data_IF_934793878527
#
_entry.id   IF_934793878527
#
_cell.length_a   1.000
_cell.length_b   1.000
_cell.length_c   1.000
_cell.angle_alpha   90.00
_cell.angle_beta   90.00
_cell.angle_gamma   90.00
#
_symmetry.space_group_name_H-M   'P 1'
#
loop_
_entity.id
_entity.type
_entity.pdbx_description
1 polymer ?
#
# COMPACT_ATOMS: atom_id res chain seq x y z
N UNK A 1 -25.54 -4.60 3.79
CA UNK A 1 -25.54 -3.16 2.97
C UNK A 1 -23.98 -3.26 2.30
N UNK A 2 -24.05 -3.75 0.73
CA UNK A 2 -22.77 -3.49 0.34
C UNK A 2 -22.26 -1.82 -0.31
N UNK A 3 -21.46 -1.93 0.32
CA UNK A 3 -20.95 -0.23 0.45
C UNK A 3 -20.29 0.24 -1.09
N UNK A 4 -21.06 1.06 -1.97
CA UNK A 4 -20.56 0.90 -3.11
C UNK A 4 -19.88 2.28 -3.26
N UNK A 5 -18.53 2.64 -3.46
CA UNK A 5 -17.57 3.31 -4.16
C UNK A 5 -18.06 4.05 -5.91
N UNK A 6 -18.06 4.84 -6.09
CA UNK A 6 -18.16 5.87 -7.68
C UNK A 6 -16.64 6.37 -7.97
N UNK A 7 -15.76 5.80 -8.92
CA UNK A 7 -14.51 6.29 -9.34
C UNK A 7 -14.61 6.35 -10.70
N UNK A 8 -15.77 6.71 -11.48
CA UNK A 8 -15.82 7.06 -12.91
C UNK A 8 -15.33 8.18 -13.03
N UNK A 9 -14.50 8.20 -14.13
CA UNK A 9 -13.34 8.90 -14.78
C UNK A 9 -12.04 9.35 -13.83
N UNK A 10 -12.36 8.74 -12.57
CA UNK A 10 -10.70 9.01 -12.06
C UNK A 10 -9.78 7.97 -12.45
N UNK A 11 -8.73 8.48 -12.45
CA UNK A 11 -7.27 8.07 -13.11
C UNK A 11 -6.76 7.64 -11.65
N UNK A 12 -6.06 6.33 -11.53
CA UNK A 12 -5.58 5.63 -10.44
C UNK A 12 -4.63 4.62 -9.89
N UNK A 13 -3.08 4.96 -9.70
CA UNK A 13 -1.91 4.22 -9.74
C UNK A 13 -2.18 3.37 -8.82
N UNK A 14 -1.91 2.19 -8.93
CA UNK A 14 -1.97 1.04 -8.11
C UNK A 14 -0.34 0.27 -8.19
N UNK A 15 0.39 0.34 -7.49
CA UNK A 15 2.23 -0.12 -7.08
C UNK A 15 1.58 -1.47 -6.74
N UNK A 16 2.71 -2.80 -6.66
CA UNK A 16 2.27 -3.99 -6.34
C UNK A 16 0.85 -4.49 -6.66
N UNK A 17 0.19 -4.45 -7.93
CA UNK A 17 -1.24 -4.76 -8.25
C UNK A 17 -1.59 -6.32 -8.46
N UNK A 18 0.17 -7.21 -9.25
CA UNK A 18 -0.08 -8.09 -9.68
C UNK A 18 -0.37 -9.46 -8.83
N UNK A 19 -0.16 -8.95 -6.92
CA UNK A 19 -0.62 -10.27 -6.58
C UNK A 19 -1.49 -9.51 -5.26
N UNK A 20 -2.19 -10.34 -4.32
CA UNK A 20 -2.00 -10.12 -3.24
C UNK A 20 -3.19 -8.61 -3.02
N UNK A 21 -2.57 -7.82 -1.98
CA UNK A 21 -3.75 -7.00 -1.61
C UNK A 21 -3.51 -5.65 -2.55
N UNK A 22 -2.53 -5.70 -3.61
CA UNK A 22 -2.56 -4.41 -4.53
C UNK A 22 -3.11 -5.19 -5.62
N UNK A 23 -3.86 -6.14 -5.77
CA UNK A 23 -4.46 -6.91 -6.97
C UNK A 23 -6.09 -6.75 -6.66
N UNK A 24 -6.39 -7.01 -5.50
CA UNK A 24 -7.53 -6.61 -4.65
C UNK A 24 -8.34 -5.05 -5.01
N UNK A 25 -7.11 -4.50 -4.52
CA UNK A 25 -7.63 -2.97 -4.58
C UNK A 25 -8.18 -2.66 -6.21
N UNK A 26 -7.07 -3.24 -7.07
CA UNK A 26 -6.91 -2.86 -8.41
C UNK A 26 -8.27 -3.39 -8.76
N UNK A 27 -8.64 -4.44 -8.35
CA UNK A 27 -10.07 -5.26 -9.32
C UNK A 27 -11.61 -4.66 -8.76
N UNK A 28 -11.29 -4.16 -7.23
CA UNK A 28 -12.10 -3.05 -7.12
C UNK A 28 -12.39 -1.76 -7.48
N UNK A 29 -11.10 -1.27 -7.90
CA UNK A 29 -11.43 -0.13 -8.45
C UNK A 29 -11.74 -0.05 -9.86
N UNK A 30 -11.90 -0.59 -10.61
CA UNK A 30 -11.86 -0.98 -12.01
C UNK A 30 -12.90 -1.12 -11.34
N UNK A 31 -13.99 -2.55 -11.02
CA UNK A 31 -15.52 -2.50 -10.48
C UNK A 31 -15.89 -1.48 -10.06
N UNK A 32 -15.57 -0.36 -9.51
CA UNK A 32 -16.13 1.16 -9.31
C UNK A 32 -15.82 2.17 -10.42
N UNK A 33 -15.68 1.79 -11.47
CA UNK A 33 -15.49 2.81 -12.60
C UNK A 33 -13.96 3.40 -12.65
N UNK A 34 -13.01 2.99 -11.31
CA UNK A 34 -11.63 3.73 -12.13
C UNK A 34 -11.00 3.49 -13.46
N UNK A 35 -10.08 4.39 -14.45
CA UNK A 35 -9.13 4.15 -15.20
C UNK A 35 -7.97 3.99 -14.13
N UNK A 36 -7.98 2.56 -13.97
CA UNK A 36 -6.74 1.79 -13.09
C UNK A 36 -5.22 1.40 -13.68
N UNK A 37 -4.28 2.17 -13.80
CA UNK A 37 -2.90 2.07 -13.86
C UNK A 37 -2.28 0.92 -13.20
N UNK A 38 -2.09 0.05 -13.67
CA UNK A 38 -1.54 -0.89 -12.60
C UNK A 38 -0.32 -1.72 -12.30
N UNK A 39 0.84 -1.39 -11.91
CA UNK A 39 2.11 -1.21 -11.86
C UNK A 39 2.62 -2.53 -10.66
N UNK A 40 3.81 -3.30 -11.20
CA UNK A 40 4.12 -4.31 -10.56
C UNK A 40 5.24 -4.91 -11.81
N UNK A 41 5.45 -5.79 -11.60
CA UNK A 41 7.25 -7.03 -11.93
C UNK A 41 6.61 -8.08 -12.98
N UNK A 42 5.34 -8.32 -12.73
CA UNK A 42 4.61 -9.96 -13.27
C UNK A 42 3.79 -8.96 -14.14
N UNK A 43 4.21 -8.85 -15.08
CA UNK A 43 3.83 -8.71 -16.83
C UNK A 43 2.14 -9.65 -17.15
N UNK A 44 2.56 -10.52 -16.84
CA UNK A 44 0.93 -11.60 -17.24
C UNK A 44 0.15 -11.75 -15.57
N UNK A 45 0.33 -11.73 -14.83
CA UNK A 45 -0.23 -11.32 -13.51
C UNK A 45 -1.54 -10.16 -13.99
N UNK A 46 -0.69 -8.90 -14.22
CA UNK A 46 -0.59 -6.93 -14.65
C UNK A 46 -1.95 -7.20 -15.60
N UNK A 47 -1.52 -7.81 -16.90
CA UNK A 47 -2.28 -8.34 -17.94
C UNK A 47 -4.01 -8.73 -17.80
N UNK A 48 -4.01 -10.03 -16.97
CA UNK A 48 -5.31 -10.31 -16.11
C UNK A 48 -6.16 -9.56 -15.62
N UNK A 49 -5.53 -8.29 -15.23
CA UNK A 49 -6.36 -7.13 -14.32
C UNK A 49 -7.19 -6.41 -15.66
N UNK A 50 -7.10 -6.18 -17.32
CA UNK A 50 -7.63 -5.87 -17.83
C UNK A 50 -7.77 -4.33 -17.79
N UNK A 51 -6.85 -3.67 -17.23
CA UNK A 51 -6.62 -2.17 -17.45
C UNK A 51 -5.07 -1.83 -17.89
N UNK A 52 -4.67 -0.65 -17.76
CA UNK A 52 -3.58 -0.44 -18.16
C UNK A 52 -2.67 -0.50 -17.25
N UNK A 53 -1.00 -1.10 -17.78
CA UNK A 53 -0.27 -2.10 -16.86
C UNK A 53 0.97 -1.37 -17.33
N UNK A 54 1.64 -1.22 -16.55
CA UNK A 54 3.33 -0.66 -16.16
C UNK A 54 4.40 -1.58 -15.61
N UNK A 55 4.81 -2.24 -16.51
CA UNK A 55 5.36 -3.39 -15.70
C UNK A 55 7.41 -3.01 -15.27
N UNK A 56 7.35 -3.18 -13.91
CA UNK A 56 8.56 -2.03 -13.92
C UNK A 56 8.71 -2.77 -12.57
N UNK A 57 10.62 -2.72 -12.20
CA UNK A 57 10.76 -2.96 -10.66
C UNK A 57 10.92 -1.69 -10.20
N UNK A 58 10.17 -1.75 -8.80
CA UNK A 58 10.01 -0.42 -8.60
C UNK A 58 11.49 -0.09 -7.55
N UNK A 59 11.84 -1.11 -7.54
CA UNK A 59 13.27 -1.09 -6.47
C UNK A 59 14.39 -0.11 -7.78
N UNK A 60 14.43 -0.31 -8.74
CA UNK A 60 15.21 0.51 -10.09
C UNK A 60 14.29 1.83 -9.84
N UNK A 61 15.13 2.87 -9.16
CA UNK A 61 14.95 4.44 -9.52
C UNK A 61 14.85 5.08 -10.80
N UNK A 62 15.49 4.76 -11.80
CA UNK A 62 15.60 4.98 -12.83
C UNK A 62 14.63 4.61 -13.79
N UNK A 63 14.76 3.23 -13.78
CA UNK A 63 13.57 2.83 -14.78
C UNK A 63 12.15 2.86 -13.87
N UNK A 64 11.92 3.54 -13.14
CA UNK A 64 10.68 4.05 -12.27
C UNK A 64 10.60 5.28 -12.50
N UNK A 65 11.24 6.30 -12.68
CA UNK A 65 11.09 7.74 -12.67
C UNK A 65 10.86 7.53 -14.31
N UNK A 66 11.71 6.52 -15.18
CA UNK A 66 11.05 7.07 -16.72
C UNK A 66 9.90 6.67 -17.20
N UNK A 67 9.41 5.78 -16.35
CA UNK A 67 7.71 4.76 -16.14
C UNK A 67 6.85 5.89 -16.02
N UNK A 68 6.84 6.74 -14.33
CA UNK A 68 6.10 7.37 -13.88
C UNK A 68 5.89 9.10 -14.89
N UNK A 69 6.73 9.24 -15.92
CA UNK A 69 7.26 10.50 -16.87
C UNK A 69 6.03 10.28 -17.79
N UNK A 70 5.76 8.92 -18.48
CA UNK A 70 4.80 9.11 -19.52
C UNK A 70 3.33 8.91 -18.51
N UNK A 71 3.02 8.75 -17.30
CA UNK A 71 1.78 9.25 -16.74
C UNK A 71 0.93 10.39 -16.99
N UNK A 72 -0.26 10.57 -17.70
CA UNK A 72 -1.29 11.63 -17.15
C UNK A 72 -1.31 12.10 -15.93
N UNK A 73 -1.91 12.85 -15.63
CA UNK A 73 -2.25 13.50 -13.98
C UNK A 73 -3.04 12.51 -13.65
N UNK A 74 -2.91 11.89 -12.25
CA UNK A 74 -3.67 10.78 -11.59
C UNK A 74 -4.66 11.93 -11.10
N UNK A 75 -5.46 11.41 -10.03
CA UNK A 75 -6.57 11.17 -8.93
C UNK A 75 -6.35 10.59 -8.13
N UNK A 76 -5.70 9.86 -7.92
CA UNK A 76 -5.55 9.24 -6.59
C UNK A 76 -4.30 7.91 -6.98
N UNK A 77 -3.13 7.77 -6.12
CA UNK A 77 -2.38 6.69 -5.71
C UNK A 77 -2.83 5.50 -4.80
N UNK A 78 -2.29 4.22 -4.75
CA UNK A 78 -2.18 3.38 -3.70
C UNK A 78 -0.69 3.05 -3.82
N UNK A 79 -0.26 3.24 -2.94
CA UNK A 79 1.49 2.50 -2.53
C UNK A 79 0.81 1.15 -1.86
N UNK A 80 0.93 0.38 -2.52
CA UNK A 80 0.94 -1.33 -1.99
C UNK A 80 1.88 -2.26 -2.60
N UNK A 81 3.00 -2.25 -3.35
CA UNK A 81 4.42 -2.74 -3.83
C UNK A 81 4.87 -2.61 -1.85
N UNK A 82 5.40 -4.09 -1.60
CA UNK A 82 6.41 -4.49 -0.51
C UNK A 82 6.53 -5.93 -0.54
N UNK A 83 8.07 -5.93 0.17
CA UNK A 83 8.43 -7.41 0.42
C UNK A 83 8.87 -6.91 1.73
N UNK A 84 9.02 -8.21 2.25
CA UNK A 84 9.45 -8.34 4.11
C UNK A 84 10.70 -9.57 3.75
N UNK A 85 12.14 -9.26 4.46
CA UNK A 85 13.09 -9.92 4.57
C UNK A 85 12.95 -10.50 5.97
N UNK A 86 12.87 -11.65 6.84
CA UNK A 86 12.98 -12.59 8.08
C UNK A 86 14.61 -12.28 8.41
N UNK A 87 14.58 -11.79 9.38
CA UNK A 87 16.12 -12.03 9.82
C UNK A 87 16.32 -11.30 11.69
N UNK A 88 16.71 -12.50 12.18
CA UNK A 88 16.86 -11.62 13.82
C UNK A 88 17.56 -10.64 13.80
N UNK A 89 17.32 -9.91 14.95
CA UNK A 89 18.01 -8.59 15.18
C UNK A 89 19.45 -8.43 15.62
N UNK A 90 19.42 -9.52 15.81
CA UNK A 90 21.11 -9.87 16.27
C UNK A 90 21.90 -10.24 15.09
N UNK A 91 21.34 -10.41 14.07
CA UNK A 91 21.76 -11.12 12.60
C UNK A 91 21.58 -10.59 11.11
N UNK A 92 21.23 -9.55 11.48
CA UNK A 92 20.84 -8.66 10.26
C UNK A 92 21.60 -8.18 9.31
N UNK A 93 21.27 -8.38 7.94
CA UNK A 93 22.41 -7.85 6.95
C UNK A 93 22.03 -6.88 6.20
N UNK A 94 22.29 -5.89 5.81
CA UNK A 94 23.05 -4.32 5.40
C UNK A 94 22.23 -4.74 3.91
N UNK A 95 22.41 -5.78 3.24
CA UNK A 95 21.63 -5.95 1.87
C UNK A 95 20.13 -5.46 1.83
N UNK A 96 19.75 -7.22 2.97
CA UNK A 96 18.13 -7.41 3.08
C UNK A 96 17.26 -6.06 3.70
N UNK A 97 18.74 -5.27 5.00
CA UNK A 97 18.04 -3.97 4.99
C UNK A 97 17.40 -3.29 3.91
N UNK A 98 18.97 -2.24 3.28
CA UNK A 98 18.80 -2.02 2.15
C UNK A 98 17.79 -2.45 1.25
N UNK A 99 17.38 -3.38 0.95
CA UNK A 99 16.65 -4.46 -0.20
C UNK A 99 15.11 -3.74 0.24
N UNK A 100 14.84 -3.86 1.70
CA UNK A 100 13.83 -3.40 2.36
C UNK A 100 13.23 -2.04 2.00
N UNK A 101 14.14 -1.28 2.79
CA UNK A 101 14.10 0.17 2.62
C UNK A 101 13.55 0.36 1.22
N UNK A 102 14.19 0.28 0.03
CA UNK A 102 14.49 0.43 -1.00
C UNK A 102 13.56 0.55 -1.84
N UNK A 103 12.44 -0.96 -1.24
CA UNK A 103 11.26 -1.24 -2.16
C UNK A 103 9.81 -0.29 -1.21
N UNK A 104 10.08 -0.70 0.33
CA UNK A 104 8.86 -0.34 1.16
C UNK A 104 8.73 1.02 1.53
N UNK A 105 9.77 1.94 1.31
CA UNK A 105 9.52 3.25 2.09
C UNK A 105 10.18 4.26 0.67
N UNK A 106 11.64 3.96 0.51
CA UNK A 106 12.19 4.92 -0.63
C UNK A 106 11.25 4.86 -2.09
N UNK A 107 11.31 3.83 -2.36
CA UNK A 107 9.68 3.83 -3.61
C UNK A 107 8.82 4.49 -3.92
N UNK A 108 8.02 4.16 -2.12
CA UNK A 108 6.54 4.72 -2.38
C UNK A 108 7.05 6.60 -2.44
N UNK A 109 8.03 6.47 -1.51
CA UNK A 109 8.42 7.93 -1.26
C UNK A 109 8.54 8.55 -2.97
N UNK A 110 9.06 8.06 -3.54
CA UNK A 110 9.75 8.45 -5.11
C UNK A 110 8.63 8.59 -6.03
N UNK A 111 7.49 7.57 -5.80
CA UNK A 111 6.46 7.48 -6.36
C UNK A 111 5.11 8.88 -6.11
N UNK A 112 5.17 8.55 -5.17
CA UNK A 112 4.20 9.51 -4.56
C UNK A 112 4.67 11.18 -4.71
N UNK A 113 6.02 11.51 -4.95
CA UNK A 113 6.36 12.35 -5.27
C UNK A 113 6.12 13.06 -6.60
N UNK A 114 6.40 11.86 -7.13
CA UNK A 114 6.10 12.17 -8.92
C UNK A 114 4.54 12.42 -9.17
N UNK A 115 3.98 11.42 -8.37
CA UNK A 115 2.43 11.38 -8.43
C UNK A 115 1.90 13.02 -7.93
N UNK A 116 2.43 13.44 -7.55
CA UNK A 116 2.12 14.84 -6.20
C UNK A 116 2.14 16.05 -7.32
N UNK A 117 3.50 15.94 -7.73
CA UNK A 117 3.28 17.13 -8.67
C UNK A 117 2.79 17.41 -9.59
N UNK A 118 2.86 16.11 -10.60
CA UNK A 118 1.61 16.12 -11.47
C UNK A 118 0.15 16.37 -11.41
N UNK A 119 -0.24 16.33 -9.92
CA UNK A 119 -1.58 16.56 -9.24
C UNK A 119 -1.07 18.56 -9.67
N UNK A 120 -0.24 18.58 -8.39
CA UNK A 120 -0.26 20.13 -8.57
C UNK A 120 -0.12 21.03 -9.60
N UNK A 121 0.37 20.15 -10.32
CA UNK A 121 0.89 21.08 -11.98
C UNK A 121 -0.75 21.32 -12.86
N UNK A 122 -1.72 20.03 -12.55
CA UNK A 122 -2.68 20.35 -12.87
C UNK A 122 -3.99 20.70 -12.26
N UNK A 123 -3.36 21.22 -11.10
CA UNK A 123 -4.59 21.51 -10.21
C UNK A 123 -5.67 20.74 -9.58
N UNK A 124 -5.57 19.57 -9.42
CA UNK A 124 -5.76 18.03 -9.05
C UNK A 124 -6.25 18.37 -7.50
N UNK A 125 -7.31 18.41 -6.88
CA UNK A 125 -7.39 18.10 -5.42
C UNK A 125 -7.15 16.48 -5.43
N UNK A 126 -6.00 15.44 -5.41
CA UNK A 126 -5.70 14.43 -4.91
C UNK A 126 -5.91 13.23 -3.97
N UNK A 127 -5.87 12.30 -4.02
CA UNK A 127 -5.40 11.57 -2.85
C UNK A 127 -4.66 10.21 -2.64
N UNK A 128 -3.79 10.08 -1.99
CA UNK A 128 -2.94 9.21 -2.11
C UNK A 128 -2.75 8.27 -0.30
N UNK A 129 -3.21 6.76 -0.70
CA UNK A 129 -2.99 5.72 0.36
C UNK A 129 -1.88 5.14 0.42
N UNK A 130 -1.02 5.40 1.26
CA UNK A 130 -0.04 4.02 1.33
C UNK A 130 -0.57 2.82 2.46
N UNK A 131 -0.13 1.84 1.69
CA UNK A 131 -0.32 0.26 2.39
C UNK A 131 0.60 0.16 3.37
N UNK A 132 0.89 0.48 4.14
CA UNK A 132 1.49 0.61 5.88
C UNK A 132 1.53 -1.32 6.19
N UNK A 133 1.76 -1.26 7.58
CA UNK A 133 1.58 -2.47 8.41
C UNK A 133 1.53 -2.00 9.82
N UNK A 134 0.50 -3.00 10.64
CA UNK A 134 0.97 -2.94 12.03
C UNK A 134 1.91 -2.90 12.14
N UNK A 135 3.14 -3.54 11.74
CA UNK A 135 4.44 -3.63 11.38
C UNK A 135 5.06 -2.22 12.22
N UNK A 136 4.50 -1.05 11.45
CA UNK A 136 4.90 0.13 12.15
C UNK A 136 4.94 0.74 13.34
N UNK A 137 3.72 0.00 14.15
CA UNK A 137 2.82 0.62 15.34
C UNK A 137 3.31 -0.60 16.75
N UNK A 138 3.97 -1.56 16.64
CA UNK A 138 4.07 -3.05 17.51
C UNK A 138 5.46 -3.85 16.71
N UNK A 139 6.41 -4.27 17.70
CA UNK A 139 7.69 -4.94 16.99
C UNK A 139 6.83 -6.31 16.77
N UNK A 140 7.46 -6.60 16.08
CA UNK A 140 7.36 -8.56 15.66
C UNK A 140 8.85 -9.03 15.75
N UNK A 141 8.79 -10.09 15.97
CA UNK A 141 10.03 -11.09 16.33
C UNK A 141 10.51 -11.38 14.52
N UNK A 142 11.54 -11.20 14.43
CA UNK A 142 12.87 -11.22 13.27
C UNK A 142 12.11 -10.17 11.91
N UNK A 143 11.94 -9.33 12.23
CA UNK A 143 11.18 -8.03 11.06
C UNK A 143 12.00 -6.74 10.99
N UNK A 144 12.61 -6.86 11.93
CA UNK A 144 13.65 -5.43 11.69
C UNK A 144 13.36 -4.81 10.78
N UNK A 145 13.90 -4.85 9.85
CA UNK A 145 13.82 -4.60 8.37
C UNK A 145 12.08 -3.82 7.78
N UNK A 146 11.95 -4.72 8.31
CA UNK A 146 10.18 -4.74 7.99
C UNK A 146 9.48 -3.58 8.44
N UNK A 147 9.56 -3.56 10.27
CA UNK A 147 8.98 -2.74 10.88
C UNK A 147 9.60 -1.43 10.61
N UNK A 148 10.72 -1.55 10.63
CA UNK A 148 11.67 -0.08 10.10
C UNK A 148 10.99 0.80 9.36
N UNK A 149 10.97 -0.37 8.00
CA UNK A 149 10.16 0.37 6.64
C UNK A 149 8.77 0.69 6.40
N UNK A 150 8.36 0.25 7.62
CA UNK A 150 6.74 0.71 7.25
C UNK A 150 6.41 1.67 8.67
N UNK A 151 7.38 1.97 9.41
CA UNK A 151 7.27 2.85 10.19
C UNK A 151 7.83 3.96 9.50
N UNK A 152 9.06 4.34 8.89
CA UNK A 152 9.07 5.42 8.12
C UNK A 152 8.41 5.56 6.91
N UNK A 153 7.51 4.39 5.85
CA UNK A 153 6.26 4.95 5.48
C UNK A 153 4.99 5.71 6.25
N UNK A 154 5.09 5.50 7.28
CA UNK A 154 3.91 6.46 8.31
C UNK A 154 4.40 7.68 8.57
N UNK A 155 5.93 7.77 8.50
CA UNK A 155 6.50 9.42 8.78
C UNK A 155 6.25 9.62 7.49
N UNK A 156 6.28 9.17 6.12
CA UNK A 156 6.77 9.68 4.73
C UNK A 156 4.77 10.36 4.83
N UNK A 157 4.53 9.60 5.33
CA UNK A 157 2.48 9.81 4.90
C UNK A 157 2.11 11.16 5.63
N UNK A 158 3.03 11.48 7.11
CA UNK A 158 2.62 12.61 7.80
C UNK A 158 3.34 13.97 7.27
N UNK A 159 4.47 13.91 6.44
CA UNK A 159 4.83 14.93 6.37
C UNK A 159 4.32 15.05 4.14
N UNK A 160 4.27 14.03 4.28
CA UNK A 160 3.46 14.52 2.44
C UNK A 160 1.90 15.12 2.48
N UNK A 161 1.27 14.69 4.02
CA UNK A 161 0.04 15.30 4.00
C UNK A 161 0.57 16.72 4.24
N UNK A 162 1.17 16.89 5.34
CA UNK A 162 1.70 18.33 6.42
C UNK A 162 1.83 19.40 4.52
N UNK A 163 2.45 18.82 4.01
CA UNK A 163 3.23 19.48 2.52
C UNK A 163 2.62 20.28 1.43
N UNK A 164 1.48 18.77 1.29
CA UNK A 164 0.58 19.26 -0.34
C UNK A 164 -0.88 19.40 0.37
N UNK A 165 -1.29 19.31 1.56
CA UNK A 165 -2.57 19.77 1.78
C UNK A 165 -3.38 21.05 0.95
N UNK A 166 -2.04 21.97 1.10
CA UNK A 166 -2.98 23.20 0.66
C UNK A 166 -3.10 23.16 -0.59
N UNK A 167 -2.73 22.21 -1.27
CA UNK A 167 -3.40 21.88 -2.90
C UNK A 167 -4.49 20.84 -3.45
N UNK A 168 -4.98 20.78 -1.77
CA UNK A 168 -5.71 19.70 -1.75
C UNK A 168 -5.41 17.99 -1.78
N UNK A 169 -4.77 17.90 -1.71
CA UNK A 169 -4.14 16.69 -2.23
C UNK A 169 -4.02 15.63 -0.07
N UNK A 170 -4.88 14.84 -0.19
CA UNK A 170 -4.89 13.86 1.01
C UNK A 170 -3.81 12.87 1.01
N UNK A 171 -3.07 12.73 2.22
CA UNK A 171 -2.25 11.31 2.12
C UNK A 171 -2.56 10.65 3.23
N UNK A 172 -3.03 9.41 3.23
CA UNK A 172 -3.00 8.63 4.46
C UNK A 172 -2.54 7.12 4.42
N UNK A 173 -2.28 6.69 5.57
CA UNK A 173 -2.00 5.34 5.58
C UNK A 173 -2.60 4.12 5.83
N UNK A 174 -3.24 3.06 5.74
CA UNK A 174 -3.34 1.88 6.31
C UNK A 174 -2.42 0.82 6.59
N UNK A 175 -2.72 0.23 8.10
CA UNK A 175 -2.04 -0.45 8.49
C UNK A 175 -2.55 -2.31 8.94
N UNK A 176 -2.78 -2.55 8.12
CA UNK A 176 -3.17 -4.34 7.97
C UNK A 176 -2.23 -5.18 8.97
N UNK A 177 -3.10 -5.91 9.47
CA UNK A 177 -2.61 -7.42 10.41
C UNK A 177 -1.99 -8.33 9.02
N UNK A 178 -1.76 -9.28 9.47
CA UNK A 178 -1.55 -10.54 8.66
C UNK A 178 -3.12 -10.61 7.65
N UNK A 179 -3.10 -10.73 6.36
CA UNK A 179 -3.74 -10.19 5.48
C UNK A 179 -3.51 -12.02 4.65
N UNK A 180 -4.61 -12.91 4.37
CA UNK A 180 -5.02 -13.87 3.68
C UNK A 180 -4.59 -13.75 2.15
N UNK A 181 -3.33 -13.29 1.88
CA UNK A 181 -2.99 -13.46 0.37
C UNK A 181 -2.74 -15.41 -0.01
N UNK A 182 -2.73 -15.20 -1.13
CA UNK A 182 -1.80 -17.23 -1.47
C UNK A 182 -0.67 -17.09 -0.73
N UNK A 183 0.20 -16.28 -1.16
CA UNK A 183 1.67 -16.32 -0.43
C UNK A 183 1.51 -16.17 1.13
N UNK A 184 0.93 -15.05 1.47
CA UNK A 184 0.68 -15.76 3.20
C UNK A 184 -0.51 -16.52 4.07
N UNK A 185 -1.40 -17.44 2.55
CA UNK A 185 -1.66 -18.85 3.11
C UNK A 185 -0.69 -19.80 3.37
N UNK A 186 0.42 -19.82 2.12
CA UNK A 186 1.59 -20.77 2.49
C UNK A 186 1.99 -20.74 3.89
N UNK A 187 2.43 -19.11 4.18
CA UNK A 187 3.54 -19.07 5.30
C UNK A 187 2.60 -19.05 6.48
N UNK A 188 1.63 -18.91 6.36
CA UNK A 188 0.53 -19.45 8.09
C UNK A 188 0.43 -20.35 8.17
N UNK A 189 0.57 -21.82 7.40
CA UNK A 189 -0.21 -22.79 7.06
C UNK A 189 0.63 -23.42 8.30
N UNK A 190 2.00 -23.18 9.15
CA UNK A 190 1.71 -23.92 10.21
C UNK A 190 1.47 -23.64 11.30
N UNK A 191 0.36 -24.79 12.34
CA UNK A 191 0.10 -24.38 13.61
C UNK A 191 0.62 -23.50 14.30
N UNK A 192 2.09 -23.93 14.23
CA UNK A 192 2.98 -23.20 15.82
C UNK A 192 3.04 -22.01 15.46
N UNK A 193 2.97 -21.74 14.63
CA UNK A 193 3.18 -19.96 13.74
C UNK A 193 1.89 -19.53 13.57
N UNK A 194 1.09 -19.98 13.41
CA UNK A 194 -0.36 -19.57 13.13
C UNK A 194 -1.19 -19.30 14.66
N UNK A 195 -1.27 -20.19 15.51
CA UNK A 195 -1.75 -19.93 16.31
C UNK A 195 -1.97 -19.11 17.22
N UNK A 196 -0.60 -18.33 17.84
CA UNK A 196 0.08 -17.56 18.25
C UNK A 196 -0.58 -16.09 17.98
N UNK A 197 -0.39 -15.70 16.29
CA UNK A 197 -0.31 -14.86 15.65
C UNK A 197 -1.71 -14.70 16.16
N UNK A 198 -3.21 -15.68 15.66
CA UNK A 198 -4.21 -15.81 15.68
C UNK A 198 -4.80 -14.81 17.13
N UNK A 199 -4.37 -16.16 17.90
CA UNK A 199 -4.61 -15.49 19.33
C UNK A 199 -4.54 -13.65 19.67
N UNK A 200 -3.62 -13.19 19.52
CA UNK A 200 -2.92 -12.01 19.46
C UNK A 200 -3.87 -11.11 18.63
N UNK A 201 -5.03 -11.55 17.94
CA UNK A 201 -5.97 -10.58 17.20
C UNK A 201 -7.54 -10.92 18.02
N UNK A 202 -7.75 -9.97 18.79
CA UNK A 202 -9.04 -9.66 19.26
C UNK A 202 -9.99 -10.33 18.38
N UNK A 203 -10.04 -9.95 17.26
CA UNK A 203 -11.39 -10.83 16.39
C UNK A 203 -11.09 -12.30 15.91
N UNK A 204 -9.74 -12.87 16.47
CA UNK A 204 -9.54 -14.31 16.48
C UNK A 204 -9.75 -15.07 15.10
N UNK A 205 -9.14 -13.62 13.70
CA UNK A 205 -8.67 -14.51 12.29
C UNK A 205 -8.26 -13.37 11.74
N UNK A 206 -7.30 -13.96 10.42
CA UNK A 206 -6.33 -13.07 9.96
C UNK A 206 -7.59 -12.15 9.06
N UNK A 207 -7.13 -10.99 7.94
CA UNK A 207 -8.28 -10.27 7.38
C UNK A 207 -7.70 -10.82 5.92
N UNK A 208 -8.70 -10.80 5.36
CA UNK A 208 -9.17 -11.43 4.18
C UNK A 208 -8.20 -9.37 2.84
N UNK A 209 -8.19 -9.85 2.07
CA UNK A 209 -7.40 -8.90 1.15
C UNK A 209 -8.60 -7.98 0.96
N UNK A 210 -9.61 -7.85 0.69
CA UNK A 210 -10.90 -7.16 0.45
C UNK A 210 -11.47 -6.25 1.48
N UNK A 211 -10.88 -7.25 3.12
CA UNK A 211 -11.20 -6.08 4.13
C UNK A 211 -10.21 -4.93 4.10
N UNK A 212 -9.33 -5.01 3.35
CA UNK A 212 -8.07 -4.02 3.75
C UNK A 212 -8.19 -3.22 1.87
N UNK A 213 -8.56 -3.82 1.09
CA UNK A 213 -8.92 -2.84 -0.08
C UNK A 213 -10.24 -1.74 0.23
N UNK A 214 -11.66 -1.91 1.07
CA UNK A 214 -12.68 -1.73 1.73
C UNK A 214 -11.75 0.11 1.96
N UNK A 215 -11.13 -0.34 3.13
CA UNK A 215 -10.55 1.18 3.48
C UNK A 215 -9.72 2.03 2.83
N UNK A 216 -9.13 1.26 2.15
CA UNK A 216 -8.24 2.01 0.92
C UNK A 216 -9.13 3.02 0.06
N UNK A 217 -10.33 2.27 -0.51
CA UNK A 217 -11.25 2.86 -1.25
C UNK A 217 -11.93 3.81 -0.53
N UNK A 218 -12.13 3.71 0.70
CA UNK A 218 -12.86 4.77 1.67
C UNK A 218 -11.92 6.03 1.13
N UNK A 219 -10.40 6.01 1.69
CA UNK A 219 -9.67 7.01 1.59
C UNK A 219 -9.61 7.31 0.67
N UNK A 220 -9.86 6.79 -1.13
CA UNK A 220 -9.39 7.53 -1.49
C UNK A 220 -10.74 8.64 -2.14
N UNK A 221 -11.79 8.24 -1.75
CA UNK A 221 -13.28 8.69 -2.30
C UNK A 221 -13.36 10.04 -1.11
N UNK A 222 -14.01 10.38 -1.41
CA UNK A 222 -14.73 12.46 -1.38
C UNK A 222 -15.45 11.79 0.25
N UNK A 223 -16.10 10.54 0.72
CA UNK A 223 -16.40 10.08 2.01
C UNK A 223 -15.05 10.48 3.14
N UNK A 224 -14.25 10.41 2.66
CA UNK A 224 -12.88 10.80 2.96
C UNK A 224 -12.40 12.08 3.38
N UNK A 225 -13.11 13.21 2.70
CA UNK A 225 -12.37 14.45 2.23
C UNK A 225 -11.89 15.07 3.43
N UNK A 226 -12.28 15.01 4.69
CA UNK A 226 -11.15 15.52 5.95
C UNK A 226 -10.63 14.74 6.74
N UNK A 227 -10.10 13.69 5.95
CA UNK A 227 -9.14 12.60 6.80
C UNK A 227 -8.03 13.00 6.11
N UNK A 228 -6.44 13.15 6.90
CA UNK A 228 -5.19 13.09 6.07
C UNK A 228 -4.56 13.55 7.10
N UNK A 229 -3.11 12.61 6.93
CA UNK A 229 -2.42 12.09 7.84
C UNK A 229 -2.45 11.62 8.97
N UNK A 230 -3.36 10.36 8.76
CA UNK A 230 -3.73 9.04 9.36
C UNK A 230 -3.24 7.85 9.09
N UNK A 231 -2.63 7.03 10.04
CA UNK A 231 -2.19 5.59 10.32
C UNK A 231 -3.48 4.79 10.75
N UNK A 232 -4.13 4.36 10.10
CA UNK A 232 -5.47 3.67 9.93
C UNK A 232 -5.28 2.05 9.87
N UNK A 233 -5.39 1.53 11.41
CA UNK A 233 -5.40 0.12 11.56
C UNK A 233 -6.23 -0.42 11.17
N UNK A 234 -6.20 -1.89 10.35
CA UNK A 234 -6.98 -2.80 9.76
C UNK A 234 -6.27 -4.19 10.18
N UNK A 235 -6.74 -4.13 11.69
CA UNK A 235 -5.51 -5.63 12.32
C UNK A 235 -6.62 -6.22 13.27
N UNK A 236 -8.06 -6.10 13.20
CA UNK A 236 -8.76 -6.99 13.88
C UNK A 236 -9.01 -6.69 15.57
N UNK A 237 -8.10 -5.11 15.72
CA UNK A 237 -7.90 -5.11 16.98
C UNK A 237 -6.42 -4.78 17.80
N UNK A 238 -5.37 -5.50 16.74
CA UNK A 238 -4.52 -6.02 17.16
C UNK A 238 -3.42 -5.45 18.34
N UNK A 239 -3.43 -3.89 17.41
CA UNK A 239 -2.95 -2.94 17.66
C UNK A 239 -2.87 -1.78 19.43
N UNK A 240 -4.67 -2.22 19.76
CA UNK A 240 -5.30 -1.92 20.82
C UNK A 240 -5.50 -2.06 22.22
N UNK A 241 -4.46 -3.11 22.79
CA UNK A 241 -3.43 -3.79 23.70
C UNK A 241 -2.48 -4.23 23.84
#
# INVERSE_FOLDING_TARGET
>A
MTTTFDFSYQRILVTGASSGIGREIAQQLIASGAQVFALGRDAQALAALGCRTLCVDIADSIALDKTLQDLPPLHGLVNCAGISRLEPAAAISADAFDQVMSVNARAAAQVASRVAAKMIEADIAGSIVNVSSQASLVALDDHLSYCASKAALDAITRVQCAEWGRFGIRVNSVNPTVTLTPMAAMAWSDPARRDPALAAIPLGRFAQPAEVALPVLFLLSDAASMISGVSLPVDGGYTSR
#
